data_IF_274824394877
#
_entry.id   IF_274824394877
#
_cell.length_a   1.000
_cell.length_b   1.000
_cell.length_c   1.000
_cell.angle_alpha   90.00
_cell.angle_beta   90.00
_cell.angle_gamma   90.00
#
_symmetry.space_group_name_H-M   'P 1'
#
loop_
_entity.id
_entity.type
_entity.pdbx_description
1 polymer ?
#
# COMPACT_ATOMS: atom_id res chain seq x y z
N UNK A 1 -0.90 -5.12 3.52
CA UNK A 1 -0.97 -4.75 5.05
C UNK A 1 -2.47 -5.59 5.41
N UNK A 2 -2.21 -6.38 6.62
CA UNK A 2 -3.51 -6.97 6.90
C UNK A 2 -4.15 -6.28 7.93
N UNK A 3 -4.99 -5.46 7.50
CA UNK A 3 -5.91 -4.72 8.13
C UNK A 3 -6.67 -5.37 9.19
N UNK A 4 -6.46 -5.86 10.43
CA UNK A 4 -7.28 -7.01 11.07
C UNK A 4 -7.39 -5.39 12.18
N UNK A 5 -9.19 -5.05 12.87
CA UNK A 5 -9.68 -4.25 13.57
C UNK A 5 -10.96 -4.94 13.99
N UNK A 6 -10.95 -4.10 15.51
CA UNK A 6 -11.51 -4.68 16.29
C UNK A 6 -13.13 -3.66 16.69
N UNK A 7 -14.28 -3.88 16.24
CA UNK A 7 -14.91 -2.68 16.82
C UNK A 7 -15.75 -3.12 18.63
N UNK A 8 -15.22 -4.35 19.33
CA UNK A 8 -15.27 -4.77 20.60
C UNK A 8 -15.80 -3.61 21.86
N UNK A 9 -14.66 -2.80 21.44
CA UNK A 9 -14.68 -1.63 22.63
C UNK A 9 -15.35 -0.48 22.82
N UNK A 10 -16.04 -0.09 21.14
CA UNK A 10 -17.17 0.76 21.00
C UNK A 10 -18.52 0.09 21.88
N UNK A 11 -19.10 1.25 22.85
CA UNK A 11 -20.73 0.73 23.13
C UNK A 11 -21.46 0.36 21.79
N UNK A 12 -21.82 1.16 20.85
CA UNK A 12 -22.33 1.10 20.04
C UNK A 12 -21.91 1.21 18.87
N UNK A 13 -21.17 0.61 18.46
CA UNK A 13 -20.75 0.76 16.59
C UNK A 13 -20.13 -0.72 16.76
N UNK A 14 -21.15 -1.60 16.46
CA UNK A 14 -20.27 -2.98 16.78
C UNK A 14 -20.21 -3.80 15.55
N UNK A 15 -20.44 -2.21 13.98
CA UNK A 15 -20.57 -2.87 12.64
C UNK A 15 -18.84 -2.34 11.91
N UNK A 16 -18.25 -3.27 11.10
CA UNK A 16 -16.78 -3.19 10.88
C UNK A 16 -17.34 -2.51 9.54
N UNK A 17 -16.74 -1.83 8.82
CA UNK A 17 -16.75 -1.42 7.49
C UNK A 17 -14.88 -0.66 6.91
N UNK A 18 -14.85 -1.44 5.19
CA UNK A 18 -13.42 -0.87 4.86
C UNK A 18 -14.00 0.28 3.78
N UNK A 19 -12.87 1.65 4.78
CA UNK A 19 -13.34 2.75 3.66
C UNK A 19 -12.18 3.42 3.22
N UNK A 20 -12.78 4.09 2.05
CA UNK A 20 -11.73 4.88 1.36
C UNK A 20 -12.51 6.18 0.87
N UNK A 21 -11.36 7.59 1.09
CA UNK A 21 -11.31 8.70 1.08
C UNK A 21 -11.43 9.39 -0.71
N UNK A 22 -12.27 9.56 -1.23
CA UNK A 22 -11.90 10.46 -2.59
C UNK A 22 -11.50 12.03 -2.34
N UNK A 23 -10.14 12.26 -2.59
CA UNK A 23 -9.89 13.33 -2.04
C UNK A 23 -9.68 14.04 -3.74
N UNK A 24 -10.01 15.31 -4.22
CA UNK A 24 -9.45 16.04 -4.88
C UNK A 24 -10.72 16.07 -5.91
N UNK A 25 -11.95 15.78 -6.19
CA UNK A 25 -12.88 16.03 -6.99
C UNK A 25 -14.19 16.74 -6.75
N UNK A 26 -14.62 17.45 -7.49
CA UNK A 26 -16.69 17.83 -7.28
C UNK A 26 -17.50 16.75 -6.77
N UNK A 27 -17.22 16.75 -5.38
CA UNK A 27 -17.99 15.38 -5.09
C UNK A 27 -17.54 14.30 -4.05
N UNK A 28 -16.85 15.05 -2.97
CA UNK A 28 -16.21 14.34 -1.80
C UNK A 28 -16.91 13.75 -1.46
N UNK A 29 -16.67 12.97 -0.81
CA UNK A 29 -17.67 11.32 0.10
C UNK A 29 -16.21 10.09 0.71
N UNK A 30 -16.96 9.00 1.50
CA UNK A 30 -16.28 8.20 1.64
C UNK A 30 -17.08 6.88 1.03
N UNK A 31 -16.62 6.41 0.22
CA UNK A 31 -16.76 5.10 -0.27
C UNK A 31 -16.97 4.13 1.14
N UNK A 32 -17.91 3.05 1.09
CA UNK A 32 -17.76 1.82 2.15
C UNK A 32 -18.30 0.46 1.62
N UNK A 33 -17.60 -0.43 2.44
CA UNK A 33 -17.63 -1.94 1.72
C UNK A 33 -17.93 -2.68 2.98
N UNK A 34 -18.43 -3.58 3.08
CA UNK A 34 -18.88 -4.40 4.39
C UNK A 34 -17.66 -5.04 4.75
N UNK A 35 -16.46 -4.62 5.89
CA UNK A 35 -15.73 -5.52 6.56
C UNK A 35 -16.31 -7.33 6.40
N UNK A 36 -15.02 -7.67 6.50
CA UNK A 36 -15.20 -9.86 6.82
C UNK A 36 -15.07 -9.85 8.44
N UNK A 37 -16.20 -10.37 8.62
CA UNK A 37 -16.07 -10.84 10.33
C UNK A 37 -14.82 -11.90 10.35
N UNK A 38 -14.27 -11.82 11.60
CA UNK A 38 -13.23 -12.77 11.86
C UNK A 38 -13.16 -13.36 13.12
N UNK A 39 -13.30 -14.49 13.38
CA UNK A 39 -13.16 -14.97 14.31
C UNK A 39 -14.67 -15.33 15.32
N UNK A 40 -15.03 -15.47 16.32
CA UNK A 40 -15.99 -14.84 17.27
C UNK A 40 -16.94 -13.87 16.63
N UNK A 41 -18.19 -13.85 17.39
CA UNK A 41 -19.13 -12.54 16.98
C UNK A 41 -18.84 -11.88 18.12
N UNK A 42 -18.53 -12.24 19.45
CA UNK A 42 -18.76 -11.95 20.64
C UNK A 42 -17.72 -10.80 20.35
N UNK A 43 -16.39 -10.94 19.43
CA UNK A 43 -15.41 -10.26 19.68
C UNK A 43 -14.95 -8.64 18.73
N UNK A 44 -16.05 -8.81 17.57
CA UNK A 44 -16.30 -7.77 16.83
C UNK A 44 -15.03 -7.97 15.82
N UNK A 45 -14.04 -8.82 15.73
CA UNK A 45 -13.28 -8.56 14.78
C UNK A 45 -13.05 -8.18 13.46
N UNK A 46 -12.66 -7.38 12.36
CA UNK A 46 -13.25 -7.56 10.93
C UNK A 46 -11.80 -7.62 10.39
N UNK A 47 -11.94 -7.45 8.96
CA UNK A 47 -10.73 -7.64 8.20
C UNK A 47 -11.25 -6.50 6.72
N UNK A 48 -10.66 -5.90 6.05
CA UNK A 48 -10.20 -5.32 4.25
C UNK A 48 -9.69 -6.43 3.83
N UNK A 49 -9.56 -7.75 3.99
CA UNK A 49 -8.63 -8.79 3.11
C UNK A 49 -9.39 -9.16 2.07
N UNK A 50 -9.18 -8.53 0.66
CA UNK A 50 -10.02 -8.24 -0.51
C UNK A 50 -11.16 -7.76 -1.40
N UNK A 51 -11.58 -6.67 -0.07
CA UNK A 51 -12.18 -5.53 -0.04
C UNK A 51 -11.59 -4.59 -1.52
N UNK A 52 -12.65 -3.78 -1.66
CA UNK A 52 -12.09 -3.39 -2.56
C UNK A 52 -11.14 -1.94 -2.49
N UNK A 53 -11.50 -1.45 -0.76
CA UNK A 53 -11.11 -0.49 -0.07
C UNK A 53 -10.16 -0.95 0.89
N UNK A 54 -9.10 -1.36 1.13
CA UNK A 54 -8.07 -2.06 1.87
C UNK A 54 -7.49 -1.19 3.27
N UNK A 55 -7.53 0.42 2.99
CA UNK A 55 -6.61 1.56 3.47
C UNK A 55 -6.93 1.72 4.73
N UNK A 56 -8.35 1.84 4.63
CA UNK A 56 -8.95 2.31 6.16
C UNK A 56 -10.01 1.68 6.49
N UNK A 57 -10.25 1.62 7.90
CA UNK A 57 -11.50 0.76 8.39
C UNK A 57 -12.49 1.89 9.19
N UNK A 58 -13.52 1.54 9.24
CA UNK A 58 -14.69 2.09 10.59
C UNK A 58 -15.13 1.18 11.12
N UNK A 59 -16.13 1.53 12.31
CA UNK A 59 -16.92 0.60 13.37
C UNK A 59 -17.94 1.89 12.96
N UNK A 60 -19.15 1.40 12.71
CA UNK A 60 -20.52 2.30 12.34
C UNK A 60 -21.37 1.01 13.40
N UNK A 61 -22.62 2.21 13.83
CA UNK A 61 -23.59 1.85 14.17
C UNK A 61 -24.20 -0.11 13.21
N UNK A 62 -24.82 -0.70 14.23
CA UNK A 62 -25.57 -1.97 13.40
C UNK A 62 -26.64 -1.39 12.65
N UNK A 63 -27.23 -0.50 13.09
CA UNK A 63 -28.45 -0.42 11.69
C UNK A 63 -27.30 1.00 10.52
N UNK A 64 -26.47 0.84 10.49
CA UNK A 64 -25.92 1.90 9.64
C UNK A 64 -26.04 1.96 7.94
N UNK A 65 -27.33 2.40 7.16
CA UNK A 65 -26.85 1.84 6.26
C UNK A 65 -26.08 3.31 5.53
N UNK A 66 -24.79 2.95 4.35
CA UNK A 66 -24.57 4.12 3.55
C UNK A 66 -25.32 4.71 2.79
N UNK A 67 -25.37 5.93 1.94
CA UNK A 67 -26.34 6.49 1.17
C UNK A 67 -26.15 5.88 0.11
N UNK A 68 -26.72 5.32 -0.98
CA UNK A 68 -26.47 4.65 -2.42
C UNK A 68 -25.39 5.20 -2.96
N UNK A 69 -24.84 6.76 -2.86
CA UNK A 69 -24.19 7.30 -3.95
C UNK A 69 -22.58 7.02 -2.84
N UNK A 70 -22.54 6.82 -1.92
CA UNK A 70 -21.70 6.50 -0.91
C UNK A 70 -21.53 4.97 -1.05
N UNK A 71 -22.05 4.48 -1.46
CA UNK A 71 -21.65 2.90 -2.19
C UNK A 71 -21.52 2.67 -3.24
N UNK A 72 -20.36 2.23 -3.63
CA UNK A 72 -19.34 1.72 -4.40
C UNK A 72 -20.53 -0.13 -4.52
N UNK A 73 -21.38 -0.33 -6.20
CA UNK A 73 -21.84 -1.26 -6.29
C UNK A 73 -20.77 -2.93 -6.50
N UNK A 74 -21.24 -3.57 -5.20
CA UNK A 74 -20.50 -4.95 -5.15
C UNK A 74 -20.99 -5.42 -6.72
N UNK A 75 -20.52 -5.34 -8.03
CA UNK A 75 -20.46 -6.01 -8.95
C UNK A 75 -19.96 -7.76 -8.55
N UNK A 76 -20.70 -8.17 -8.93
CA UNK A 76 -20.70 -9.66 -7.78
C UNK A 76 -20.18 -10.56 -9.42
N UNK A 77 -19.27 -9.89 -10.58
CA UNK A 77 -18.70 -10.35 -11.43
C UNK A 77 -16.62 -9.37 -11.50
N UNK A 78 -16.46 -9.20 -9.82
CA UNK A 78 -15.14 -9.31 -9.80
C UNK A 78 -14.25 -10.22 -9.45
N UNK A 79 -13.97 -10.71 -10.75
CA UNK A 79 -13.18 -12.13 -10.27
C UNK A 79 -12.12 -11.55 -9.25
N UNK A 80 -12.14 -12.76 -8.58
CA UNK A 80 -10.56 -12.78 -7.49
C UNK A 80 -9.39 -11.68 -8.11
N UNK A 81 -10.34 -10.41 -6.94
CA UNK A 81 -9.02 -9.30 -6.88
C UNK A 81 -7.96 -10.16 -6.34
N UNK A 82 -6.95 -10.65 -7.11
CA UNK A 82 -5.84 -11.11 -7.27
C UNK A 82 -4.99 -9.99 -6.44
N UNK A 83 -4.57 -10.37 -4.78
CA UNK A 83 -3.70 -9.66 -4.82
C UNK A 83 -2.40 -9.55 -5.24
N UNK A 84 -1.68 -8.64 -5.74
CA UNK A 84 -0.63 -8.63 -6.97
C UNK A 84 0.27 -9.51 -6.10
N UNK A 85 0.86 -10.43 -6.49
CA UNK A 85 1.57 -11.58 -6.00
C UNK A 85 2.84 -10.98 -5.86
N UNK A 86 3.94 -10.50 -4.87
CA UNK A 86 5.25 -10.06 -4.71
C UNK A 86 6.17 -11.23 -5.35
N UNK A 87 5.91 -12.22 -5.87
CA UNK A 87 6.61 -12.75 -6.77
C UNK A 87 6.49 -13.05 -8.96
N UNK A 88 5.49 -11.90 -8.75
CA UNK A 88 5.12 -12.02 -10.39
C UNK A 88 4.52 -10.77 -10.53
N UNK A 89 4.48 -9.88 -9.66
CA UNK A 89 3.76 -8.78 -10.10
C UNK A 89 4.54 -7.09 -10.10
N UNK A 90 5.32 -6.63 -11.69
CA UNK A 90 6.13 -5.75 -11.58
C UNK A 90 5.75 -4.09 -10.89
N UNK A 91 6.41 -3.63 -10.38
CA UNK A 91 6.18 -2.05 -10.20
C UNK A 91 6.94 -0.99 -10.44
N UNK A 92 8.42 -1.80 -10.91
CA UNK A 92 9.52 -1.24 -11.36
C UNK A 92 10.43 -1.68 -12.33
N UNK A 93 11.23 -1.44 -13.32
CA UNK A 93 12.34 -1.61 -13.75
C UNK A 93 13.55 -1.23 -13.88
N UNK A 94 14.51 -1.48 -13.68
CA UNK A 94 16.02 -1.22 -13.97
C UNK A 94 17.21 -1.35 -14.75
N UNK A 95 16.13 -1.75 -15.58
CA UNK A 95 16.88 -2.28 -17.05
C UNK A 95 17.43 -0.90 -17.67
N UNK A 96 16.49 -0.21 -17.73
CA UNK A 96 16.22 1.20 -18.00
C UNK A 96 17.77 2.20 -17.08
N UNK A 97 18.41 1.39 -16.39
CA UNK A 97 18.52 2.51 -15.20
C UNK A 97 20.53 1.96 -15.34
N UNK A 98 21.42 2.72 -16.22
CA UNK A 98 22.71 2.67 -16.38
C UNK A 98 23.57 2.08 -15.48
N UNK A 99 23.92 1.19 -15.01
CA UNK A 99 24.94 0.66 -13.59
C UNK A 99 24.28 0.74 -12.52
N UNK A 100 23.21 1.12 -12.74
CA UNK A 100 22.33 0.69 -11.31
C UNK A 100 21.08 -0.30 -11.37
N UNK A 101 21.54 -1.86 -10.96
CA UNK A 101 20.77 -3.08 -11.27
C UNK A 101 20.06 -2.80 -10.31
N UNK A 102 20.31 -2.45 -8.99
CA UNK A 102 19.59 -2.64 -7.68
C UNK A 102 18.36 -1.59 -6.78
N UNK A 103 17.47 -2.65 -7.08
CA UNK A 103 16.03 -2.02 -6.73
C UNK A 103 15.67 -2.07 -5.39
N UNK A 104 15.67 -1.29 -5.02
CA UNK A 104 15.20 -0.12 -3.89
C UNK A 104 13.28 0.41 -3.60
N UNK A 105 13.04 0.12 -2.55
CA UNK A 105 11.93 0.73 -1.88
C UNK A 105 12.08 1.86 -1.15
N UNK A 106 11.52 3.21 -1.23
CA UNK A 106 12.08 4.05 -0.78
C UNK A 106 10.87 5.21 0.24
N UNK A 107 10.82 5.69 1.08
CA UNK A 107 9.92 6.60 1.99
C UNK A 107 10.71 7.82 1.74
N UNK A 108 10.83 9.32 1.61
CA UNK A 108 11.26 10.10 1.90
C UNK A 108 10.89 10.75 3.43
N UNK A 109 11.58 11.22 4.23
CA UNK A 109 11.08 11.78 5.51
C UNK A 109 10.47 13.50 5.25
N UNK A 110 9.20 13.45 4.94
CA UNK A 110 9.00 14.84 4.75
C UNK A 110 9.22 15.84 6.34
N UNK A 111 9.94 16.43 6.12
CA UNK A 111 10.19 17.66 7.73
C UNK A 111 10.43 19.27 6.67
N UNK A 112 9.97 19.93 7.63
CA UNK A 112 9.84 21.18 7.11
C UNK A 112 11.64 22.05 6.79
N UNK A 113 12.84 20.73 7.39
CA UNK A 113 13.60 21.38 7.40
C UNK A 113 14.63 20.45 6.97
N UNK A 114 14.18 19.23 6.41
CA UNK A 114 15.07 18.27 5.85
C UNK A 114 14.20 17.81 4.26
N UNK A 115 15.44 17.87 3.37
CA UNK A 115 14.73 17.43 2.31
C UNK A 115 15.86 16.38 1.71
N UNK A 116 15.17 14.99 0.75
CA UNK A 116 16.25 14.03 0.39
C UNK A 116 16.84 13.47 1.24
N UNK A 117 15.94 13.16 2.40
CA UNK A 117 16.76 12.13 3.27
C UNK A 117 15.55 11.09 2.95
N UNK A 118 15.98 9.60 3.46
CA UNK A 118 14.97 8.82 2.65
C UNK A 118 15.47 7.34 3.68
N UNK A 119 14.57 6.70 4.05
CA UNK A 119 14.48 5.55 4.76
C UNK A 119 14.53 4.30 3.71
N UNK A 120 15.46 3.22 3.37
CA UNK A 120 15.41 2.14 2.35
C UNK A 120 15.25 0.72 3.08
N UNK A 121 14.04 0.06 2.16
CA UNK A 121 14.24 -1.47 2.11
C UNK A 121 14.40 -1.99 0.58
N UNK A 122 15.45 -3.27 0.53
CA UNK A 122 15.46 -3.97 -0.52
C UNK A 122 14.28 -4.38 -1.11
N UNK A 123 14.10 -3.79 -2.50
CA UNK A 123 12.69 -4.53 -3.03
C UNK A 123 12.88 -6.30 -3.33
N UNK A 124 11.44 -6.44 -3.59
CA UNK A 124 12.08 -8.19 -4.09
C UNK A 124 11.74 -7.65 -5.64
N UNK A 125 12.59 -8.87 -6.06
CA UNK A 125 13.10 -8.96 -7.07
C UNK A 125 11.84 -9.56 -8.12
N UNK A 126 11.57 -9.39 -9.23
CA UNK A 126 10.43 -10.51 -9.63
C UNK A 126 10.84 -10.88 -10.85
N UNK A 127 10.77 -12.28 -11.41
CA UNK A 127 10.63 -13.21 -11.90
C UNK A 127 12.56 -13.09 -12.79
N UNK A 128 12.75 -12.86 -14.32
CA UNK A 128 14.23 -13.84 -14.48
C UNK A 128 15.08 -12.47 -13.76
N UNK A 129 16.21 -12.85 -13.47
CA UNK A 129 17.45 -11.56 -13.41
C UNK A 129 17.74 -10.42 -14.16
N UNK A 130 17.34 -10.99 -15.50
CA UNK A 130 18.11 -10.12 -16.41
C UNK A 130 16.90 -8.81 -16.65
N UNK A 131 15.51 -9.54 -16.37
CA UNK A 131 14.84 -8.61 -16.82
C UNK A 131 15.22 -7.27 -15.41
N UNK A 132 15.86 -7.27 -14.43
CA UNK A 132 15.99 -6.23 -13.00
C UNK A 132 14.36 -5.64 -12.92
N UNK A 133 13.34 -6.35 -12.71
CA UNK A 133 12.02 -6.09 -12.20
C UNK A 133 11.95 -6.20 -11.29
N UNK A 134 11.38 -5.15 -10.10
CA UNK A 134 11.02 -4.99 -9.04
C UNK A 134 9.92 -4.96 -8.48
N UNK A 135 9.57 -5.27 -7.18
CA UNK A 135 8.19 -4.66 -6.52
C UNK A 135 8.53 -4.18 -4.72
N UNK A 136 7.66 -3.13 -4.58
CA UNK A 136 8.03 -3.32 -2.84
C UNK A 136 6.59 -3.77 -2.13
N UNK A 137 6.05 -4.63 -2.54
CA UNK A 137 5.20 -5.65 -2.10
C UNK A 137 5.59 -6.38 -1.14
N UNK A 138 4.40 -5.69 0.49
CA UNK A 138 4.86 -6.33 2.03
C UNK A 138 6.14 -5.31 2.41
N UNK A 139 6.73 -4.48 1.93
CA UNK A 139 7.96 -3.48 1.60
C UNK A 139 7.58 -2.35 3.00
N UNK A 140 8.50 -1.56 4.27
CA UNK A 140 8.22 -1.28 5.03
C UNK A 140 8.01 0.40 4.49
N UNK A 141 8.88 0.54 3.34
CA UNK A 141 8.73 1.56 2.44
C UNK A 141 8.27 1.82 0.98
N UNK A 142 7.08 2.25 1.07
CA UNK A 142 6.97 2.00 -0.69
C UNK A 142 6.52 2.90 -1.67
N UNK A 143 6.47 4.42 -0.95
CA UNK A 143 6.08 5.92 -1.64
C UNK A 143 7.12 6.10 -2.67
N UNK A 144 7.82 5.73 -3.22
CA UNK A 144 8.85 5.34 -4.24
C UNK A 144 10.01 4.21 -4.06
N UNK A 145 10.07 4.40 -5.78
CA UNK A 145 11.16 3.31 -5.96
C UNK A 145 12.76 3.92 -6.40
N UNK A 146 13.67 3.20 -6.23
CA UNK A 146 15.01 4.03 -7.21
C UNK A 146 15.64 2.28 -7.02
N UNK A 147 16.48 3.04 -8.37
CA UNK A 147 17.84 1.78 -8.88
C UNK A 147 19.01 2.18 -8.41
N UNK A 148 19.89 1.43 -7.48
CA UNK A 148 21.45 2.13 -7.56
C UNK A 148 22.05 1.49 -8.05
N UNK A 149 23.21 1.74 -7.82
CA UNK A 149 24.68 0.97 -7.97
C UNK A 149 23.98 -0.03 -7.37
N UNK A 150 24.83 -0.94 -7.71
CA UNK A 150 25.39 -2.19 -6.61
C UNK A 150 26.24 -2.02 -5.75
N UNK A 151 27.23 -1.17 -5.69
CA UNK A 151 28.27 -0.41 -4.42
C UNK A 151 27.49 0.45 -3.69
N UNK A 152 26.36 0.38 -3.96
CA UNK A 152 25.52 1.25 -3.02
C UNK A 152 24.76 0.86 -1.93
N UNK A 153 25.10 0.73 -0.81
CA UNK A 153 24.79 0.24 0.33
C UNK A 153 23.92 1.60 1.29
N UNK A 154 22.57 1.44 1.52
CA UNK A 154 22.26 2.14 2.67
C UNK A 154 22.21 1.58 3.71
N UNK A 155 22.26 2.46 4.97
CA UNK A 155 22.44 2.29 6.24
C UNK A 155 21.40 1.78 6.85
N UNK A 156 21.22 0.76 7.61
CA UNK A 156 19.58 -0.14 8.24
C UNK A 156 19.59 1.28 9.22
N UNK A 157 18.33 1.38 9.53
CA UNK A 157 18.05 2.10 10.38
C UNK A 157 18.25 3.84 10.51
N UNK A 158 18.65 4.08 9.32
CA UNK A 158 19.27 5.39 9.35
C UNK A 158 18.75 6.49 8.20
N UNK A 159 18.60 7.62 8.30
CA UNK A 159 18.41 8.33 6.70
C UNK A 159 19.29 8.34 5.87
N UNK A 160 19.44 7.88 4.71
CA UNK A 160 20.33 7.90 3.58
C UNK A 160 19.62 8.89 2.43
N UNK A 161 20.68 10.20 2.10
CA UNK A 161 20.86 10.34 0.66
C UNK A 161 21.54 9.75 0.09
N UNK A 162 21.26 10.28 -1.17
CA UNK A 162 21.74 9.79 -2.44
C UNK A 162 22.08 10.81 -3.56
N UNK A 163 23.03 10.42 -4.17
CA UNK A 163 23.21 11.45 -5.98
C UNK A 163 22.33 10.83 -6.68
N UNK A 164 22.70 11.27 -7.82
CA UNK A 164 21.90 10.73 -9.07
C UNK A 164 23.13 9.75 -9.87
N UNK A 165 23.86 9.65 -9.21
CA UNK A 165 24.98 8.61 -9.80
C UNK A 165 24.79 7.55 -8.85
N UNK A 166 24.50 7.60 -7.84
CA UNK A 166 24.71 6.21 -7.15
C UNK A 166 23.05 5.97 -7.15
N UNK A 167 22.05 6.55 -7.39
CA UNK A 167 20.62 6.28 -7.48
C UNK A 167 19.68 6.62 -8.58
N UNK A 168 18.53 6.28 -9.18
CA UNK A 168 17.79 7.30 -9.75
C UNK A 168 16.47 6.76 -9.48
N UNK A 169 15.23 7.75 -9.27
CA UNK A 169 14.31 7.71 -9.08
C UNK A 169 13.32 6.86 -9.74
N UNK A 170 12.87 5.91 -9.81
CA UNK A 170 11.86 5.41 -10.65
C UNK A 170 9.98 5.94 -10.05
N UNK A 171 10.08 6.61 -10.88
CA UNK A 171 8.15 6.84 -10.79
C UNK A 171 7.58 5.20 -10.67
N UNK A 172 7.03 4.93 -9.55
CA UNK A 172 5.72 3.80 -9.72
C UNK A 172 5.07 4.01 -10.72
N UNK A 173 5.42 2.62 -11.50
CA UNK A 173 3.69 2.39 -11.77
C UNK A 173 3.31 2.22 -11.27
N UNK A 174 2.01 2.98 -11.22
CA UNK A 174 0.72 3.29 -10.70
C UNK A 174 0.03 1.87 -10.69
N UNK A 175 -0.03 1.20 -9.46
CA UNK A 175 -1.74 0.46 -9.18
C UNK A 175 -2.71 1.04 -9.64
#
# INVERSE_FOLDING_TARGET
MRVVFTCANFKTLHSGWCVAEERGKIGQGYHFVKANSVGPAEDKNYNCIGKKYGDNSACCLDDFIPDPKDLTPLDDNSGATTTPDPKTTVAFTCADAKDQPTGWCVTEVKSRFVHGLYNFAEANAVGPAKNLNYNCIGKPFAENSVCCRSTYKPKPNVLNSFTSQDCQIKKSIGT
#
